data_IF_533143066279
#
_entry.id   IF_533143066279
#
_cell.length_a   1.000
_cell.length_b   1.000
_cell.length_c   1.000
_cell.angle_alpha   90.00
_cell.angle_beta   90.00
_cell.angle_gamma   90.00
#
_symmetry.space_group_name_H-M   'P 1'
#
loop_
_entity.id
_entity.type
_entity.pdbx_description
1 polymer ?
#
# COMPACT_ATOMS: atom_id res chain seq x y z
N UNK A 1 37.83 3.93 27.10
CA UNK A 1 36.49 4.54 27.72
C UNK A 1 35.59 3.96 27.82
N UNK A 2 35.12 3.06 27.17
CA UNK A 2 34.11 2.04 27.19
C UNK A 2 33.93 1.05 27.78
N UNK A 3 35.07 0.28 27.70
CA UNK A 3 35.24 -0.82 28.93
C UNK A 3 35.37 -0.27 30.56
N UNK A 4 36.03 1.05 30.64
CA UNK A 4 35.80 1.85 32.32
C UNK A 4 33.93 2.21 32.30
N UNK A 5 33.64 2.36 31.76
CA UNK A 5 32.56 2.51 31.49
C UNK A 5 31.38 0.97 31.75
N UNK A 6 31.68 -0.22 31.29
CA UNK A 6 30.97 -0.73 31.89
C UNK A 6 31.43 -1.65 32.83
N UNK A 7 32.41 -1.56 33.12
CA UNK A 7 33.19 -2.20 34.64
C UNK A 7 32.27 -1.05 36.02
N UNK A 8 32.19 0.47 35.66
CA UNK A 8 31.33 1.15 36.59
C UNK A 8 29.57 0.49 36.61
N UNK A 9 29.26 0.30 35.66
CA UNK A 9 27.77 -0.15 35.52
C UNK A 9 27.54 -1.60 34.84
N UNK A 10 27.41 -2.80 36.09
CA UNK A 10 27.16 -3.96 36.10
C UNK A 10 25.94 -4.55 35.82
N UNK A 11 24.65 -3.49 35.87
CA UNK A 11 23.45 -4.02 35.75
C UNK A 11 22.93 -3.32 34.09
N UNK A 12 23.85 -2.74 33.44
CA UNK A 12 23.31 -2.12 32.31
C UNK A 12 22.54 -2.91 31.19
N UNK A 13 21.33 -2.88 31.33
CA UNK A 13 20.26 -3.56 30.16
C UNK A 13 20.22 -3.43 28.95
N UNK A 14 20.62 -1.83 28.44
CA UNK A 14 20.31 -1.26 27.41
C UNK A 14 21.61 0.09 26.92
N UNK A 15 22.06 -0.33 25.71
CA UNK A 15 23.77 0.24 25.74
C UNK A 15 23.38 1.04 24.01
N UNK A 16 23.18 2.02 24.25
CA UNK A 16 23.17 2.85 23.01
C UNK A 16 24.26 3.78 22.72
N UNK A 17 25.12 3.83 21.49
CA UNK A 17 25.85 4.31 20.92
C UNK A 17 25.44 5.14 19.83
N UNK A 18 25.13 6.47 19.68
CA UNK A 18 24.44 7.35 18.51
C UNK A 18 25.79 8.52 18.01
N UNK A 19 26.29 8.52 17.07
CA UNK A 19 26.78 9.73 16.38
C UNK A 19 28.32 9.77 17.09
N UNK A 20 28.32 8.78 17.73
CA UNK A 20 30.17 8.41 18.11
C UNK A 20 31.07 8.53 17.23
N UNK A 21 32.13 9.67 17.43
CA UNK A 21 33.39 9.34 16.34
C UNK A 21 34.53 9.26 17.40
N UNK A 22 35.40 9.26 16.40
CA UNK A 22 36.70 8.05 17.35
C UNK A 22 37.01 6.68 17.83
N UNK A 23 36.30 6.21 17.98
CA UNK A 23 35.73 4.79 18.47
C UNK A 23 36.13 3.91 17.24
N UNK A 24 37.13 3.16 17.66
CA UNK A 24 37.93 2.06 16.81
C UNK A 24 37.31 0.94 16.59
N UNK A 25 36.90 0.43 17.99
CA UNK A 25 35.96 -1.07 18.71
C UNK A 25 35.32 -1.13 19.98
N UNK A 26 34.59 -1.21 19.43
CA UNK A 26 33.35 -1.72 20.24
C UNK A 26 33.56 -2.81 20.89
N UNK A 27 33.79 -3.23 22.28
CA UNK A 27 33.57 -4.39 23.03
C UNK A 27 33.05 -4.47 24.33
N UNK A 28 32.15 -5.13 23.74
CA UNK A 28 31.37 -5.55 25.32
C UNK A 28 31.41 -6.96 25.81
N UNK A 29 31.91 -6.96 27.28
CA UNK A 29 31.53 -8.20 27.81
C UNK A 29 31.11 -8.40 29.34
N UNK A 30 30.60 -9.22 30.37
CA UNK A 30 30.55 -9.76 30.99
C UNK A 30 29.60 -8.36 31.94
N UNK A 31 28.63 -7.82 30.89
CA UNK A 31 26.96 -7.49 31.67
C UNK A 31 26.08 -8.72 31.44
N UNK A 32 25.42 -9.37 32.46
CA UNK A 32 24.70 -10.45 32.68
C UNK A 32 22.78 -9.69 32.25
N UNK A 33 23.29 -8.87 32.46
CA UNK A 33 21.16 -7.98 32.18
C UNK A 33 21.28 -7.11 30.94
N UNK A 34 22.22 -6.96 30.17
CA UNK A 34 21.99 -6.35 29.02
C UNK A 34 21.59 -7.42 28.12
N UNK A 35 20.48 -6.62 27.51
CA UNK A 35 19.22 -7.11 26.62
C UNK A 35 19.33 -6.49 25.50
N UNK A 36 19.67 -5.16 25.20
CA UNK A 36 20.02 -3.90 24.41
C UNK A 36 21.21 -3.81 23.97
N UNK A 37 22.12 -3.65 22.74
CA UNK A 37 23.13 -3.35 21.92
C UNK A 37 22.81 -2.11 20.78
N UNK A 38 22.75 -0.70 20.67
CA UNK A 38 22.60 -0.21 19.69
C UNK A 38 23.46 0.62 18.95
N UNK A 39 24.38 0.87 17.90
CA UNK A 39 25.35 1.45 17.27
C UNK A 39 24.87 2.20 16.14
N UNK A 40 23.90 3.10 16.06
CA UNK A 40 23.75 4.46 15.16
C UNK A 40 25.18 5.08 14.54
N UNK A 41 25.20 5.30 13.39
CA UNK A 41 26.60 6.31 12.58
C UNK A 41 27.75 6.39 13.33
N UNK A 42 28.06 5.19 13.99
CA UNK A 42 29.39 5.40 14.96
C UNK A 42 30.77 5.67 13.67
N UNK A 43 31.45 6.90 13.57
CA UNK A 43 32.06 7.03 12.30
C UNK A 43 33.64 6.53 12.87
N UNK A 44 34.11 5.25 12.01
CA UNK A 44 35.21 4.95 11.75
C UNK A 44 35.35 3.61 12.64
N UNK A 45 34.48 2.96 13.05
CA UNK A 45 34.45 1.68 13.77
C UNK A 45 34.37 0.51 13.00
N UNK A 46 35.64 0.03 13.36
CA UNK A 46 36.35 -1.50 12.55
C UNK A 46 36.32 -2.45 13.35
N UNK A 47 35.52 -3.14 14.19
CA UNK A 47 35.63 -4.09 15.23
C UNK A 47 33.85 -3.90 16.35
N UNK A 48 33.10 -4.70 16.17
CA UNK A 48 32.08 -4.98 17.40
C UNK A 48 32.53 -6.62 17.91
N UNK A 49 32.58 -6.25 18.90
CA UNK A 49 32.55 -7.61 19.85
C UNK A 49 31.56 -7.72 20.91
N UNK A 50 30.59 -8.26 20.69
CA UNK A 50 29.08 -7.80 21.97
C UNK A 50 29.63 -9.97 22.85
N UNK A 51 29.55 -9.67 23.56
CA UNK A 51 29.74 -11.25 24.35
C UNK A 51 28.82 -10.77 25.79
N UNK A 52 26.97 -11.05 25.11
CA UNK A 52 26.22 -10.70 26.60
C UNK A 52 25.35 -12.03 25.77
N UNK A 53 25.04 -13.33 26.67
CA UNK A 53 24.08 -14.51 26.43
C UNK A 53 22.54 -13.79 26.55
N UNK A 54 22.68 -12.98 27.01
CA UNK A 54 20.88 -12.40 27.37
C UNK A 54 20.71 -11.54 26.75
N UNK A 55 21.32 -10.78 25.13
CA UNK A 55 20.98 -9.99 24.37
C UNK A 55 19.57 -10.39 23.68
N UNK A 56 18.85 -10.07 23.32
CA UNK A 56 17.22 -9.82 23.07
C UNK A 56 17.72 -8.92 21.51
N UNK A 57 18.25 -8.02 21.67
CA UNK A 57 17.97 -6.70 20.25
C UNK A 57 19.49 -6.38 20.05
N UNK A 58 19.88 -6.12 18.49
CA UNK A 58 20.84 -5.65 18.21
C UNK A 58 20.63 -4.95 17.12
N UNK A 59 21.15 -3.65 17.50
CA UNK A 59 20.87 -2.65 15.81
C UNK A 59 22.67 -2.59 15.55
N UNK A 60 22.73 -2.46 14.04
CA UNK A 60 24.11 -1.96 13.76
C UNK A 60 23.71 -1.27 12.53
N UNK A 61 24.13 0.32 12.55
CA UNK A 61 23.98 1.37 11.36
C UNK A 61 24.87 2.17 10.94
N UNK A 62 25.82 1.55 10.26
CA UNK A 62 26.86 1.88 9.51
C UNK A 62 26.24 3.01 8.56
N UNK A 63 27.45 4.53 8.54
CA UNK A 63 26.68 5.43 7.36
C UNK A 63 28.01 5.91 6.73
N UNK A 64 28.27 5.39 5.69
CA UNK A 64 29.39 5.95 4.68
C UNK A 64 30.67 5.06 5.58
N UNK A 65 30.86 4.17 6.63
CA UNK A 65 31.80 3.65 7.11
C UNK A 65 32.46 2.61 6.40
N UNK A 66 34.27 2.21 6.92
CA UNK A 66 34.61 1.47 6.74
C UNK A 66 34.41 0.18 7.01
N UNK A 67 34.24 -0.79 6.15
CA UNK A 67 33.99 -2.30 6.84
C UNK A 67 34.29 -2.62 7.98
N UNK A 68 33.33 -3.37 9.11
CA UNK A 68 33.29 -3.05 10.47
C UNK A 68 32.74 -5.00 10.23
N UNK A 69 33.96 -5.58 11.31
CA UNK A 69 33.95 -6.67 11.68
C UNK A 69 33.04 -7.09 13.02
N UNK A 70 31.92 -7.46 13.01
CA UNK A 70 30.89 -7.75 13.79
C UNK A 70 30.65 -9.25 14.41
N UNK A 71 31.35 -9.46 15.66
CA UNK A 71 31.31 -10.59 16.14
C UNK A 71 30.13 -10.85 17.43
N UNK A 72 29.02 -11.42 17.00
CA UNK A 72 27.93 -12.00 18.38
C UNK A 72 27.69 -13.42 18.45
N UNK A 73 29.01 -14.63 18.45
CA UNK A 73 28.72 -15.57 18.26
C UNK A 73 28.16 -16.46 19.64
N UNK A 74 28.24 -15.17 20.61
CA UNK A 74 27.73 -15.98 22.08
C UNK A 74 26.30 -15.20 22.78
N UNK A 75 25.99 -14.56 21.80
CA UNK A 75 24.39 -14.31 21.96
C UNK A 75 23.35 -15.03 21.51
N UNK A 76 23.31 -16.22 21.75
CA UNK A 76 22.76 -16.90 21.47
C UNK A 76 20.73 -16.79 21.78
N UNK A 77 20.80 -15.57 22.97
CA UNK A 77 19.10 -15.26 23.15
C UNK A 77 18.80 -14.27 22.10
N UNK A 78 20.05 -13.49 21.09
CA UNK A 78 19.12 -12.88 20.21
C UNK A 78 17.91 -13.08 19.59
N UNK A 79 16.73 -12.09 19.63
CA UNK A 79 15.58 -12.31 18.80
C UNK A 79 15.06 -11.09 17.81
N UNK A 80 15.80 -10.37 17.87
CA UNK A 80 15.89 -8.90 16.90
C UNK A 80 17.09 -9.05 16.58
N UNK A 81 17.67 -9.01 14.87
CA UNK A 81 18.93 -8.54 14.66
C UNK A 81 18.46 -7.70 13.19
N UNK A 82 19.19 -6.16 13.32
CA UNK A 82 18.84 -5.26 12.37
C UNK A 82 20.52 -4.64 12.26
N UNK A 83 20.70 -5.05 10.60
CA UNK A 83 22.15 -3.87 10.23
C UNK A 83 21.56 -3.49 8.62
N UNK A 84 22.30 -2.49 8.91
CA UNK A 84 22.30 -1.45 8.22
C UNK A 84 23.53 -0.67 7.66
N UNK A 85 24.10 -1.10 6.03
CA UNK A 85 25.08 -0.69 5.90
C UNK A 85 26.55 -1.47 6.02
N UNK A 86 25.78 -2.75 6.43
CA UNK A 86 26.77 -4.03 7.22
C UNK A 86 28.03 -4.46 5.48
N UNK A 87 28.99 -4.38 6.11
CA UNK A 87 30.08 -4.67 4.89
C UNK A 87 30.26 -6.65 5.65
N UNK A 88 29.24 -6.90 5.18
CA UNK A 88 29.62 -8.26 6.08
C UNK A 88 29.14 -9.18 4.67
N UNK A 89 29.90 -10.62 4.51
CA UNK A 89 30.38 -11.10 3.53
C UNK A 89 29.39 -12.10 3.58
N UNK A 90 28.95 -13.56 2.73
CA UNK A 90 28.18 -14.04 2.85
C UNK A 90 28.47 -15.49 3.78
N UNK A 91 29.74 -15.64 4.36
CA UNK A 91 30.09 -16.80 4.76
C UNK A 91 30.21 -16.39 6.21
N UNK A 92 30.32 -14.99 6.35
CA UNK A 92 30.72 -14.77 7.85
C UNK A 92 28.99 -14.42 8.34
N UNK A 93 27.92 -13.95 7.38
CA UNK A 93 26.86 -13.57 7.57
C UNK A 93 26.08 -15.33 8.19
N UNK A 94 26.30 -16.78 7.22
CA UNK A 94 25.64 -17.48 7.77
C UNK A 94 26.60 -18.00 8.97
N UNK A 95 27.82 -17.77 9.27
CA UNK A 95 28.06 -18.33 10.46
C UNK A 95 27.50 -17.13 11.58
N UNK A 96 26.97 -16.30 11.36
CA UNK A 96 26.22 -15.84 11.95
C UNK A 96 24.94 -16.09 12.66
N UNK A 97 24.52 -16.18 11.32
CA UNK A 97 22.96 -16.43 11.83
C UNK A 97 22.90 -17.90 12.20
N UNK A 98 23.51 -18.78 12.24
CA UNK A 98 23.75 -20.43 12.80
C UNK A 98 23.88 -19.71 14.61
N UNK A 99 24.52 -19.31 14.71
CA UNK A 99 24.64 -18.63 16.40
C UNK A 99 23.15 -18.33 17.15
N UNK A 100 22.18 -17.81 16.46
CA UNK A 100 20.65 -17.07 16.58
C UNK A 100 19.52 -18.18 16.60
N UNK A 101 19.78 -19.56 17.08
CA UNK A 101 18.27 -20.12 16.95
C UNK A 101 17.29 -19.66 17.55
N UNK A 102 16.87 -18.71 18.33
CA UNK A 102 15.73 -17.74 18.87
C UNK A 102 15.18 -16.89 17.83
N UNK A 103 16.23 -16.40 16.78
CA UNK A 103 15.69 -15.20 16.17
C UNK A 103 14.47 -15.01 15.34
N UNK A 104 13.18 -14.34 16.31
CA UNK A 104 12.13 -13.60 15.40
C UNK A 104 12.04 -12.95 14.64
N UNK A 105 13.10 -11.75 14.33
CA UNK A 105 13.23 -10.77 13.62
C UNK A 105 14.66 -10.44 12.72
N UNK A 106 14.35 -10.53 11.25
CA UNK A 106 15.56 -10.37 10.66
C UNK A 106 15.44 -8.99 9.85
N UNK A 107 16.12 -7.80 9.71
CA UNK A 107 16.52 -6.75 9.04
C UNK A 107 17.88 -6.68 8.77
N UNK A 108 17.62 -6.75 7.53
CA UNK A 108 19.06 -6.41 6.44
C UNK A 108 18.56 -5.25 5.55
N UNK A 109 19.37 -4.10 5.61
CA UNK A 109 19.61 -2.94 4.92
C UNK A 109 20.77 -2.61 4.29
N UNK A 110 20.78 -2.03 3.29
CA UNK A 110 21.87 -1.47 1.92
C UNK A 110 23.20 -2.45 2.62
N UNK A 111 23.13 -3.85 2.86
CA UNK A 111 24.62 -4.83 2.83
C UNK A 111 24.64 -4.96 1.33
N UNK A 112 25.24 -4.21 0.91
CA UNK A 112 26.13 -4.54 -0.76
C UNK A 112 27.17 -5.60 -0.44
N UNK A 113 27.51 -6.07 0.68
CA UNK A 113 28.72 -6.80 0.64
C UNK A 113 28.05 -8.27 0.10
N UNK A 114 26.46 -8.76 0.82
CA UNK A 114 25.97 -9.96 0.56
C UNK A 114 25.84 -10.03 -1.24
N UNK A 115 25.73 -11.48 -1.71
CA UNK A 115 25.84 -11.82 -2.82
C UNK A 115 24.56 -12.94 -2.83
N UNK A 116 24.77 -13.79 -2.12
CA UNK A 116 24.14 -15.48 -2.04
C UNK A 116 23.74 -15.61 -0.70
N UNK A 117 22.57 -15.31 -0.14
CA UNK A 117 22.11 -15.73 1.33
C UNK A 117 21.11 -16.95 1.09
N UNK A 118 21.32 -17.59 2.09
CA UNK A 118 20.22 -18.41 2.64
C UNK A 118 19.79 -18.13 3.69
N UNK A 119 18.30 -18.58 4.28
CA UNK A 119 18.08 -17.81 5.43
C UNK A 119 17.17 -18.87 6.11
N UNK A 120 17.84 -20.02 6.77
CA UNK A 120 16.53 -21.30 7.08
C UNK A 120 16.36 -20.92 8.32
N UNK A 121 15.23 -20.71 8.91
CA UNK A 121 14.79 -20.81 10.45
C UNK A 121 12.95 -20.87 10.74
N UNK A 122 12.79 -21.97 11.51
CA UNK A 122 11.51 -21.87 11.98
C UNK A 122 10.91 -21.10 13.15
N UNK A 123 11.72 -20.23 13.35
CA UNK A 123 11.65 -19.12 14.92
C UNK A 123 11.07 -18.21 13.95
N UNK A 124 11.86 -18.02 12.60
CA UNK A 124 11.69 -16.33 12.24
C UNK A 124 10.27 -15.89 11.98
N UNK A 125 9.68 -15.10 12.44
CA UNK A 125 8.40 -14.58 12.04
C UNK A 125 8.47 -13.36 11.03
N UNK A 126 9.43 -12.48 10.84
CA UNK A 126 9.57 -11.46 10.25
C UNK A 126 10.56 -10.92 9.81
N UNK A 127 10.93 -10.75 8.48
CA UNK A 127 11.77 -11.03 7.27
C UNK A 127 11.94 -9.75 6.45
N UNK A 128 12.85 -8.68 6.96
CA UNK A 128 12.95 -7.18 5.80
C UNK A 128 14.54 -7.12 5.37
N UNK A 129 14.25 -7.53 3.71
CA UNK A 129 15.72 -7.01 3.05
C UNK A 129 15.31 -5.29 2.08
N UNK A 130 16.22 -4.98 2.35
CA UNK A 130 15.66 -3.38 1.74
C UNK A 130 17.46 -2.70 0.83
N UNK A 131 17.15 -2.59 -0.27
CA UNK A 131 18.62 -1.78 -0.58
C UNK A 131 19.97 -2.60 -0.86
N UNK A 132 19.76 -3.82 -0.66
CA UNK A 132 20.62 -4.60 -0.81
C UNK A 132 20.98 -4.95 -2.31
N UNK A 133 21.55 -4.03 -3.10
CA UNK A 133 21.47 -3.78 -4.24
C UNK A 133 22.45 -5.21 -5.35
N UNK A 134 23.50 -5.57 -4.51
CA UNK A 134 24.44 -6.81 -4.95
C UNK A 134 23.89 -8.16 -4.47
N UNK A 135 22.35 -8.51 -4.52
CA UNK A 135 22.23 -9.77 -4.14
C UNK A 135 21.76 -10.22 -5.02
N UNK A 136 22.42 -11.49 -5.33
CA UNK A 136 21.63 -12.22 -6.97
C UNK A 136 20.85 -13.57 -6.42
N UNK A 137 21.10 -14.32 -5.63
CA UNK A 137 20.46 -15.24 -5.41
C UNK A 137 20.43 -15.48 -3.56
N UNK A 138 18.93 -15.73 -3.42
CA UNK A 138 18.30 -15.51 -2.03
C UNK A 138 17.57 -16.85 -1.77
N UNK A 139 18.05 -17.93 -0.53
CA UNK A 139 17.24 -19.20 -0.84
C UNK A 139 16.54 -19.02 1.23
N UNK A 140 14.93 -18.69 0.97
CA UNK A 140 14.28 -18.90 2.13
C UNK A 140 13.60 -19.76 2.10
N UNK A 141 14.14 -20.53 3.92
CA UNK A 141 13.41 -21.79 4.54
C UNK A 141 12.64 -20.98 5.93
N UNK A 142 11.91 -20.90 5.24
CA UNK A 142 11.22 -19.95 7.23
C UNK A 142 9.78 -20.18 6.79
N UNK A 143 9.88 -21.47 7.15
CA UNK A 143 8.04 -21.81 7.23
C UNK A 143 6.98 -21.14 8.10
N UNK A 144 7.53 -20.41 9.14
CA UNK A 144 6.79 -19.87 9.97
C UNK A 144 6.77 -18.20 9.49
N UNK A 145 7.60 -18.03 8.85
CA UNK A 145 7.70 -16.47 8.63
C UNK A 145 6.39 -15.57 8.13
N UNK A 146 5.71 -15.06 8.82
CA UNK A 146 4.46 -14.38 9.31
C UNK A 146 4.30 -12.65 8.48
N UNK A 147 5.20 -11.94 8.48
CA UNK A 147 5.77 -10.52 7.71
C UNK A 147 6.79 -11.05 6.65
N UNK A 148 6.73 -10.22 5.46
CA UNK A 148 7.52 -10.12 4.73
C UNK A 148 7.85 -8.84 4.34
N UNK A 149 9.33 -8.53 3.80
CA UNK A 149 9.36 -7.05 3.31
C UNK A 149 10.34 -6.91 2.48
N UNK A 150 10.43 -6.85 0.80
CA UNK A 150 11.53 -7.03 0.13
C UNK A 150 11.40 -5.02 -0.32
N UNK A 151 12.37 -4.34 -0.85
CA UNK A 151 12.75 -3.01 -1.20
C UNK A 151 13.90 -3.28 -1.69
N UNK A 152 14.28 -3.09 -3.74
CA UNK A 152 15.33 -3.65 -3.77
C UNK A 152 15.00 -2.49 -5.56
N UNK A 153 16.12 -3.25 -6.55
CA UNK A 153 15.91 -2.36 -8.01
C UNK A 153 14.73 -3.30 -8.45
N UNK A 154 14.25 -3.51 -10.11
CA UNK A 154 13.16 -3.83 -10.49
C UNK A 154 14.21 -5.26 -11.56
N UNK A 155 15.01 -5.07 -11.41
CA UNK A 155 15.87 -6.12 -12.61
C UNK A 155 16.54 -7.16 -11.67
N UNK A 156 16.29 -6.97 -10.50
CA UNK A 156 17.18 -8.08 -9.94
C UNK A 156 16.36 -8.61 -8.61
N UNK A 157 15.39 -9.32 -8.49
CA UNK A 157 14.25 -10.00 -8.49
C UNK A 157 15.51 -11.51 -7.31
N UNK A 158 16.15 -11.55 -6.30
CA UNK A 158 17.00 -12.24 -6.28
C UNK A 158 16.48 -13.62 -5.33
N UNK A 159 15.05 -14.05 -5.20
CA UNK A 159 14.67 -15.07 -4.58
C UNK A 159 14.37 -16.53 -5.23
N UNK A 160 15.20 -17.34 -5.37
CA UNK A 160 15.06 -18.50 -5.83
C UNK A 160 14.05 -19.61 -5.57
N UNK A 161 14.06 -19.48 -4.05
CA UNK A 161 13.25 -20.37 -3.39
C UNK A 161 12.77 -19.42 -2.09
N UNK A 162 11.29 -19.66 -1.82
CA UNK A 162 10.64 -19.38 -0.69
C UNK A 162 9.51 -19.84 -0.38
N UNK A 163 9.60 -20.53 0.79
CA UNK A 163 7.56 -20.86 1.30
C UNK A 163 6.93 -20.21 1.74
N UNK A 164 5.79 -19.59 1.39
CA UNK A 164 4.94 -18.68 1.85
C UNK A 164 3.93 -19.24 2.71
N UNK A 165 3.62 -20.32 3.01
CA UNK A 165 2.65 -21.06 3.35
C UNK A 165 1.99 -20.32 4.96
N UNK A 166 2.68 -19.34 5.37
CA UNK A 166 2.52 -19.20 6.63
C UNK A 166 2.40 -17.35 6.49
N UNK A 167 2.80 -17.24 5.86
CA UNK A 167 2.77 -15.60 4.94
C UNK A 167 1.43 -15.09 5.60
N UNK A 168 1.61 -14.00 6.39
CA UNK A 168 0.35 -13.24 5.99
C UNK A 168 0.03 -11.76 5.69
N UNK A 169 1.83 -11.29 5.60
CA UNK A 169 1.79 -9.88 4.80
C UNK A 169 2.75 -9.97 3.85
N UNK A 170 3.16 -9.24 2.64
CA UNK A 170 4.05 -9.10 1.77
C UNK A 170 4.03 -8.29 1.17
N UNK A 171 5.53 -6.85 1.73
CA UNK A 171 5.64 -5.44 1.60
C UNK A 171 6.90 -5.85 0.31
N UNK A 172 6.76 -5.30 -1.27
CA UNK A 172 7.57 -5.59 -2.09
C UNK A 172 7.06 -4.25 -2.93
N UNK A 173 8.65 -3.57 -2.49
CA UNK A 173 8.93 -2.15 -3.04
C UNK A 173 9.88 -2.55 -4.32
N UNK A 174 9.38 -2.02 -5.50
CA UNK A 174 10.43 -2.10 -6.45
C UNK A 174 10.82 -0.81 -6.78
N UNK A 175 12.40 -0.44 -7.12
CA UNK A 175 12.71 0.77 -8.02
C UNK A 175 13.13 0.60 -9.60
N UNK A 176 12.96 1.50 -10.23
CA UNK A 176 13.38 1.25 -11.42
C UNK A 176 14.70 1.65 -11.58
N UNK A 177 15.57 1.15 -12.64
CA UNK A 177 16.85 0.93 -12.65
C UNK A 177 16.91 2.40 -14.01
N UNK A 178 17.74 3.36 -14.04
CA UNK A 178 17.83 3.91 -15.47
C UNK A 178 18.25 3.02 -16.18
N UNK A 179 18.77 2.05 -16.20
CA UNK A 179 19.19 0.89 -17.25
C UNK A 179 18.35 0.41 -17.92
N UNK A 180 17.42 0.08 -16.94
CA UNK A 180 16.14 -0.46 -17.62
C UNK A 180 15.30 0.35 -18.71
N UNK A 181 15.63 1.23 -18.99
CA UNK A 181 14.82 2.58 -19.28
C UNK A 181 15.50 1.90 -21.22
N UNK A 182 16.73 1.22 -21.31
CA UNK A 182 17.18 1.24 -22.70
C UNK A 182 16.97 -0.22 -22.87
N UNK A 183 16.27 -1.34 -22.01
CA UNK A 183 15.78 -2.75 -22.63
C UNK A 183 14.77 -2.81 -22.95
N UNK A 184 13.51 -1.84 -22.36
CA UNK A 184 12.46 -2.00 -22.51
C UNK A 184 11.37 -2.08 -23.81
N UNK A 185 12.47 -1.17 -24.74
CA UNK A 185 12.12 -0.90 -26.35
C UNK A 185 12.01 -1.94 -27.37
N UNK A 186 12.69 -3.36 -26.97
CA UNK A 186 12.29 -4.67 -27.84
C UNK A 186 11.48 -5.76 -27.14
N UNK A 187 9.72 -5.48 -27.48
CA UNK A 187 8.48 -6.53 -27.00
C UNK A 187 9.46 -8.02 -26.00
N UNK A 188 10.11 -8.42 -25.57
CA UNK A 188 10.31 -9.74 -24.95
C UNK A 188 9.55 -9.90 -23.86
N UNK A 189 8.63 -9.71 -23.75
CA UNK A 189 7.59 -10.02 -22.57
C UNK A 189 7.76 -11.04 -21.92
N UNK A 190 8.66 -11.25 -21.02
CA UNK A 190 8.75 -11.89 -19.84
C UNK A 190 9.94 -11.38 -19.18
N UNK A 191 10.47 -10.26 -18.67
CA UNK A 191 11.39 -9.99 -17.46
C UNK A 191 12.27 -11.45 -16.85
N UNK A 192 13.00 -11.88 -16.42
CA UNK A 192 13.21 -12.89 -15.47
C UNK A 192 13.00 -12.60 -14.32
N UNK A 193 12.99 -11.16 -13.54
CA UNK A 193 12.09 -11.04 -12.14
C UNK A 193 11.13 -11.41 -12.15
N UNK A 194 9.76 -10.80 -13.35
CA UNK A 194 8.98 -11.30 -13.15
C UNK A 194 8.10 -12.37 -12.85
N UNK A 195 9.13 -13.33 -13.62
CA UNK A 195 8.74 -14.69 -13.57
C UNK A 195 9.19 -15.43 -11.87
N UNK A 196 10.21 -14.57 -11.55
CA UNK A 196 10.47 -14.98 -9.69
C UNK A 196 9.30 -14.65 -9.15
N UNK A 197 8.51 -13.22 -9.57
CA UNK A 197 7.53 -13.06 -9.10
C UNK A 197 6.71 -13.76 -9.15
N UNK A 198 6.24 -14.45 -10.21
CA UNK A 198 5.15 -14.92 -10.38
C UNK A 198 5.00 -16.40 -9.94
N UNK A 199 6.04 -17.24 -9.75
CA UNK A 199 6.59 -18.57 -8.95
C UNK A 199 6.50 -17.82 -7.19
N UNK A 200 7.60 -16.94 -7.13
CA UNK A 200 6.63 -16.63 -5.51
C UNK A 200 5.60 -16.67 -5.21
N UNK A 201 4.43 -15.87 -6.03
CA UNK A 201 3.33 -15.58 -5.65
C UNK A 201 2.31 -16.89 -5.85
N UNK A 202 2.67 -17.39 -6.64
CA UNK A 202 1.96 -18.71 -7.04
C UNK A 202 1.80 -20.08 -6.05
N UNK A 203 3.37 -19.92 -4.71
CA UNK A 203 3.27 -20.90 -3.82
C UNK A 203 2.11 -20.45 -2.36
N UNK A 204 1.78 -19.21 -2.81
CA UNK A 204 1.15 -18.45 -1.28
C UNK A 204 -0.38 -19.11 -1.32
N UNK A 205 -0.52 -19.41 0.03
CA UNK A 205 -2.21 -19.81 0.60
C UNK A 205 -2.67 -18.62 0.59
N UNK A 206 -3.69 -18.02 -0.05
CA UNK A 206 -4.13 -17.09 -0.22
C UNK A 206 -5.43 -16.84 0.55
N UNK A 207 -6.38 -18.21 1.35
CA UNK A 207 -7.14 -18.82 2.53
C UNK A 207 -6.38 -17.30 3.53
N UNK A 208 -5.73 -16.95 3.97
CA UNK A 208 -4.77 -16.05 5.16
C UNK A 208 -5.02 -14.90 4.47
N UNK A 209 -5.34 -14.22 3.34
CA UNK A 209 -5.20 -13.19 2.94
C UNK A 209 -3.98 -12.81 2.63
N UNK A 210 -3.34 -12.21 1.27
CA UNK A 210 -2.08 -11.90 0.64
C UNK A 210 -2.37 -10.00 0.58
N UNK A 211 -1.21 -9.54 1.68
CA UNK A 211 -1.47 -7.95 1.25
C UNK A 211 -0.46 -7.41 0.53
N UNK A 212 -0.08 -7.33 -0.51
CA UNK A 212 1.14 -7.05 -1.48
C UNK A 212 0.45 -5.24 -1.38
N UNK A 213 2.02 -4.94 -1.10
CA UNK A 213 2.30 -3.18 -1.43
C UNK A 213 3.41 -2.91 -2.55
N UNK A 214 2.75 -2.55 -3.80
CA UNK A 214 3.27 -2.58 -4.76
C UNK A 214 3.71 -0.82 -4.74
N UNK A 215 5.18 0.02 -4.78
CA UNK A 215 5.09 0.89 -4.81
C UNK A 215 5.82 1.66 -6.07
N UNK A 216 5.03 1.80 -6.81
CA UNK A 216 4.92 2.66 -8.43
C UNK A 216 5.10 4.00 -8.17
N UNK A 217 5.70 4.17 -9.31
CA UNK A 217 6.61 5.91 -9.39
C UNK A 217 5.72 6.59 -10.51
N UNK A 218 5.63 5.75 -11.63
CA UNK A 218 4.68 6.85 -12.35
C UNK A 218 3.13 6.62 -12.20
N UNK A 219 2.49 7.21 -12.78
CA UNK A 219 0.83 7.10 -12.87
C UNK A 219 0.39 5.71 -13.61
N UNK A 220 0.07 5.40 -12.70
CA UNK A 220 -0.81 3.74 -12.99
C UNK A 220 -1.84 3.96 -13.98
N UNK A 221 -1.26 3.62 -15.06
CA UNK A 221 -2.64 3.55 -16.21
C UNK A 221 -2.82 1.87 -16.10
N UNK A 222 -4.47 1.55 -15.79
CA UNK A 222 -4.88 0.59 -15.76
C UNK A 222 -5.59 0.11 -16.93
N UNK A 223 -5.22 -0.31 -18.01
CA UNK A 223 -5.63 -0.75 -19.31
C UNK A 223 -6.84 -2.27 -18.93
N UNK A 224 -7.78 -1.97 -18.99
CA UNK A 224 -8.92 -3.02 -18.85
C UNK A 224 -8.96 -3.47 -20.31
N UNK A 225 -7.66 -4.44 -21.16
CA UNK A 225 -8.47 -4.65 -22.07
C UNK A 225 -8.51 -6.67 -22.15
N UNK A 226 -9.07 -7.35 -21.21
CA UNK A 226 -8.82 -8.74 -21.51
C UNK A 226 -8.96 -9.76 -22.64
N UNK A 227 -7.78 -9.93 -23.48
CA UNK A 227 -8.85 -10.72 -24.51
C UNK A 227 -7.91 -12.08 -23.48
N UNK A 228 -9.76 -12.83 -23.43
CA UNK A 228 -9.82 -14.09 -22.97
C UNK A 228 -8.27 -14.91 -22.18
N UNK A 229 -8.18 -15.31 -20.82
CA UNK A 229 -7.59 -16.36 -20.29
C UNK A 229 -7.92 -16.78 -19.32
N UNK A 230 -8.89 -17.49 -18.65
CA UNK A 230 -9.43 -17.68 -17.36
C UNK A 230 -8.49 -18.66 -16.62
N UNK A 231 -7.97 -18.07 -15.04
CA UNK A 231 -7.49 -18.74 -14.11
C UNK A 231 -7.95 -18.18 -13.01
N UNK A 232 -7.81 -19.40 -11.51
CA UNK A 232 -9.10 -19.23 -10.45
C UNK A 232 -8.61 -17.86 -9.89
N UNK A 233 -10.13 -17.27 -9.64
CA UNK A 233 -9.83 -16.34 -8.22
C UNK A 233 -8.87 -16.77 -7.07
N UNK A 234 -7.98 -15.96 -6.58
CA UNK A 234 -7.45 -15.71 -6.02
C UNK A 234 -7.73 -15.25 -4.61
N UNK A 235 -8.57 -15.85 -3.79
CA UNK A 235 -9.37 -15.15 -2.52
C UNK A 235 -8.10 -14.61 -1.77
N UNK A 236 -8.45 -13.61 -1.16
CA UNK A 236 -7.86 -12.81 -0.47
C UNK A 236 -6.58 -11.74 -0.45
N UNK A 237 -6.79 -12.02 -1.76
CA UNK A 237 -5.57 -11.00 -2.48
C UNK A 237 -5.85 -9.31 -2.36
N UNK A 238 -5.43 -8.67 -1.62
CA UNK A 238 -5.30 -7.07 -1.50
C UNK A 238 -4.07 -6.50 -2.08
N UNK A 239 -3.94 -5.81 -3.00
CA UNK A 239 -3.48 -5.07 -3.79
C UNK A 239 -2.84 -3.60 -3.16
N UNK A 240 -2.15 -3.11 -2.67
CA UNK A 240 -2.60 -1.20 -2.13
C UNK A 240 -0.67 -0.73 -2.91
N UNK A 241 -1.32 -0.19 -3.85
CA UNK A 241 -0.66 0.57 -4.50
C UNK A 241 -0.27 2.05 -4.43
N UNK A 242 0.94 2.51 -3.73
CA UNK A 242 1.68 3.80 -3.12
C UNK A 242 2.71 4.67 -4.01
N UNK A 243 2.16 6.10 -4.47
CA UNK A 243 3.02 6.48 -5.49
C UNK A 243 4.48 6.88 -4.78
N UNK A 244 5.40 6.72 -5.34
CA UNK A 244 6.00 8.21 -6.82
C UNK A 244 7.28 7.97 -7.36
N UNK A 245 7.53 8.42 -8.37
CA UNK A 245 8.47 8.67 -9.37
C UNK A 245 9.02 7.32 -10.31
N UNK A 246 8.84 6.95 -11.11
CA UNK A 246 9.30 6.06 -12.49
C UNK A 246 9.16 4.57 -12.38
N UNK A 247 8.25 4.33 -13.55
CA UNK A 247 7.74 2.36 -14.09
C UNK A 247 6.89 1.50 -13.60
N UNK A 248 6.06 0.81 -13.31
CA UNK A 248 5.41 -0.13 -12.37
C UNK A 248 4.14 -0.44 -13.48
N UNK A 249 3.91 0.00 -14.83
CA UNK A 249 2.56 -0.05 -15.44
C UNK A 249 2.52 -1.31 -15.81
N UNK A 250 3.44 -1.90 -16.56
CA UNK A 250 3.06 -3.24 -17.26
C UNK A 250 3.10 -4.41 -15.95
N UNK A 251 4.03 -4.39 -14.73
CA UNK A 251 3.59 -5.00 -13.92
C UNK A 251 2.45 -4.94 -13.33
N UNK A 252 1.68 -4.02 -12.88
CA UNK A 252 0.47 -4.05 -12.75
C UNK A 252 -0.58 -4.50 -13.27
N UNK A 253 -0.41 -3.92 -14.55
CA UNK A 253 -1.30 -4.29 -16.22
C UNK A 253 -1.32 -6.02 -15.90
N UNK A 254 -0.11 -6.61 -15.48
CA UNK A 254 -0.31 -8.11 -15.92
C UNK A 254 -0.62 -8.45 -14.55
N UNK A 255 -0.32 -8.53 -12.88
CA UNK A 255 -0.43 -9.11 -12.13
C UNK A 255 -2.29 -8.21 -11.90
N UNK A 256 -3.17 -7.58 -12.20
CA UNK A 256 -4.50 -7.55 -12.61
C UNK A 256 -4.82 -7.99 -13.78
N UNK A 257 -4.38 -8.59 -14.91
CA UNK A 257 -4.79 -9.46 -15.80
C UNK A 257 -4.60 -10.90 -15.35
N UNK A 258 -3.74 -11.54 -14.64
CA UNK A 258 -3.52 -12.85 -14.70
C UNK A 258 -3.77 -13.10 -13.30
N UNK A 259 -3.93 -12.13 -12.05
CA UNK A 259 -4.27 -12.09 -10.77
C UNK A 259 -5.59 -12.00 -10.57
N UNK A 260 -6.14 -11.34 -10.70
CA UNK A 260 -7.54 -10.57 -10.08
C UNK A 260 -7.63 -10.46 -9.15
N UNK A 261 -6.80 -9.19 -7.96
CA UNK A 261 -6.99 -9.35 -6.57
C UNK A 261 -8.59 -8.58 -6.37
N UNK A 262 -8.64 -9.27 -5.01
CA UNK A 262 -10.26 -8.68 -4.70
C UNK A 262 -10.50 -7.78 -4.02
N UNK A 263 -9.22 -7.44 -3.50
CA UNK A 263 -9.45 -5.40 -3.36
C UNK A 263 -7.79 -4.90 -4.00
N UNK A 264 -8.15 -3.65 -4.36
CA UNK A 264 -7.25 -2.74 -5.08
C UNK A 264 -7.35 -1.72 -4.17
N UNK A 265 -6.26 -0.98 -3.41
CA UNK A 265 -6.41 0.21 -3.10
C UNK A 265 -4.95 1.01 -3.57
N UNK A 266 -4.91 2.46 -3.59
CA UNK A 266 -4.30 3.27 -4.29
C UNK A 266 -3.73 4.19 -2.86
N UNK A 267 -2.87 4.58 -2.61
CA UNK A 267 -2.30 5.38 -1.64
C UNK A 267 -1.24 6.59 -2.69
N UNK A 268 -1.70 7.83 -2.39
CA UNK A 268 -0.65 8.84 -3.33
C UNK A 268 -0.06 9.56 -1.98
N UNK A 269 1.14 9.32 -2.06
CA UNK A 269 2.17 10.34 -1.03
C UNK A 269 2.71 11.47 -1.59
N UNK A 270 2.17 12.55 -2.20
CA UNK A 270 2.61 13.45 -2.68
C UNK A 270 3.98 14.56 -1.41
N UNK A 271 4.84 13.83 -2.01
CA UNK A 271 6.05 15.49 -1.23
C UNK A 271 5.99 16.61 -2.25
N UNK A 272 4.94 17.59 -1.84
CA UNK A 272 5.33 18.44 -2.17
C UNK A 272 6.71 19.43 -2.09
N UNK A 273 7.59 19.83 -3.35
CA UNK A 273 8.48 20.51 -3.35
C UNK A 273 7.68 21.80 -2.88
N UNK A 274 7.92 22.70 -2.20
CA UNK A 274 8.21 24.30 -2.08
C UNK A 274 8.94 25.08 -3.17
N UNK A 275 7.95 26.07 -3.76
CA UNK A 275 8.51 26.97 -3.75
C UNK A 275 8.59 27.90 -3.26
N UNK A 276 9.51 28.51 -3.31
CA UNK A 276 10.29 29.65 -2.18
C UNK A 276 8.74 30.99 -3.08
N UNK A 277 9.11 31.85 -1.57
CA UNK A 277 8.40 33.01 -1.68
C UNK A 277 7.19 34.01 -1.51
N UNK A 278 6.63 34.49 -0.88
CA UNK A 278 5.66 36.08 -0.63
C UNK A 278 4.56 35.19 0.16
N UNK A 279 4.66 36.09 0.80
CA UNK A 279 3.37 35.63 2.08
C UNK A 279 1.64 36.17 1.91
N UNK A 280 1.32 35.68 2.72
CA UNK A 280 0.08 36.18 3.75
C UNK A 280 -1.08 35.01 3.94
N UNK A 281 -0.78 35.11 5.56
CA UNK A 281 -1.78 34.10 6.01
C UNK A 281 -3.22 33.84 5.64
N UNK A 282 -3.76 32.82 5.67
CA UNK A 282 -4.98 31.88 5.60
C UNK A 282 -5.15 30.45 5.73
N UNK A 283 -6.28 30.26 6.94
CA UNK A 283 -5.74 28.83 7.50
C UNK A 283 -6.08 27.81 6.73
N UNK A 284 -5.24 26.60 6.55
CA UNK A 284 -5.24 25.59 5.85
C UNK A 284 -6.94 24.67 5.92
N UNK A 285 -7.68 24.50 4.99
CA UNK A 285 -8.32 23.58 5.16
C UNK A 285 -7.78 21.88 4.68
N UNK A 286 -7.79 21.23 5.64
CA UNK A 286 -7.62 19.99 5.43
C UNK A 286 -8.37 19.23 4.60
N UNK A 287 -7.92 19.31 2.86
CA UNK A 287 -8.32 18.56 1.80
C UNK A 287 -8.50 16.64 2.04
N UNK A 288 -9.82 16.45 2.45
CA UNK A 288 -10.54 15.26 2.60
C UNK A 288 -10.34 14.60 1.19
N UNK A 289 -8.95 13.38 1.69
CA UNK A 289 -9.01 12.36 0.48
C UNK A 289 -10.03 11.63 -0.64
N UNK A 290 -10.61 11.47 -1.62
CA UNK A 290 -11.27 11.29 -2.48
C UNK A 290 -10.45 10.16 -3.33
N UNK A 291 -11.25 9.30 -3.19
CA UNK A 291 -10.72 7.91 -4.10
C UNK A 291 -11.51 8.11 -5.38
N UNK A 292 -10.66 8.15 -7.32
CA UNK A 292 -11.71 8.44 -8.11
C UNK A 292 -11.22 7.02 -8.91
N UNK A 293 -12.64 6.90 -9.61
CA UNK A 293 -13.00 5.42 -10.56
C UNK A 293 -13.49 5.65 -11.71
N UNK A 294 -12.73 5.04 -12.90
CA UNK A 294 -12.71 5.24 -14.79
C UNK A 294 -12.20 5.99 -14.96
N UNK A 295 -12.43 6.95 -16.20
CA UNK A 295 -13.79 7.08 -17.01
C UNK A 295 -13.64 5.56 -17.27
N UNK A 296 -14.92 5.16 -17.57
CA UNK A 296 -15.57 4.31 -18.72
C UNK A 296 -16.14 5.11 -20.12
N UNK A 297 -15.82 4.90 -21.35
CA UNK A 297 -16.47 5.64 -22.56
C UNK A 297 -15.38 5.63 -23.62
N UNK A 298 -15.28 6.54 -24.48
CA UNK A 298 -14.59 7.57 -25.33
C UNK A 298 -13.67 8.46 -24.92
N UNK A 299 -12.98 8.93 -25.70
CA UNK A 299 -11.97 9.74 -25.33
C UNK A 299 -12.00 11.14 -25.92
N UNK A 300 -13.25 10.90 -26.78
CA UNK A 300 -14.00 12.26 -27.12
C UNK A 300 -14.44 13.75 -26.40
N UNK A 301 -15.12 14.56 -26.84
CA UNK A 301 -15.78 15.75 -25.60
C UNK A 301 -14.50 16.88 -24.76
N UNK A 302 -15.43 17.39 -23.80
CA UNK A 302 -14.13 17.88 -23.28
C UNK A 302 -14.11 17.34 -21.23
N UNK A 303 -13.20 17.30 -20.89
CA UNK A 303 -12.95 16.33 -19.26
C UNK A 303 -13.51 17.49 -18.73
N UNK A 304 -14.62 16.83 -17.50
CA UNK A 304 -15.13 17.90 -16.72
C UNK A 304 -15.00 16.89 -15.14
N UNK A 305 -15.47 17.25 -14.20
CA UNK A 305 -14.97 17.06 -12.53
C UNK A 305 -15.83 17.62 -11.70
N UNK A 306 -16.91 16.85 -11.16
CA UNK A 306 -18.03 17.76 -9.93
C UNK A 306 -17.15 17.93 -9.05
N UNK A 307 -16.58 16.95 -8.76
CA UNK A 307 -15.64 17.46 -7.41
C UNK A 307 -16.10 16.43 -6.28
N UNK A 308 -15.49 16.45 -4.99
CA UNK A 308 -16.41 15.53 -3.59
C UNK A 308 -17.35 15.90 -3.63
N UNK A 309 -18.46 15.80 -2.93
CA UNK A 309 -19.87 15.87 -2.04
C UNK A 309 -19.91 14.49 -0.98
N UNK A 310 -20.59 15.26 -0.12
CA UNK A 310 -20.78 14.11 0.65
C UNK A 310 -21.47 13.08 0.17
N UNK A 311 -22.69 13.06 -1.09
CA UNK A 311 -23.29 12.05 -1.81
C UNK A 311 -24.38 12.63 -2.67
N UNK A 312 -24.91 11.50 -3.19
CA UNK A 312 -26.03 12.09 -4.72
C UNK A 312 -26.88 12.00 -3.64
N UNK A 313 -27.83 12.93 -4.12
CA UNK A 313 -29.42 13.30 -4.19
C UNK A 313 -30.49 12.76 -5.43
N UNK A 314 -30.09 13.58 -6.12
CA UNK A 314 -30.49 12.87 -7.71
C UNK A 314 -29.89 13.02 -8.51
N UNK A 315 -30.06 12.15 -9.87
CA UNK A 315 -29.74 12.92 -10.92
C UNK A 315 -30.84 12.63 -12.24
N UNK A 316 -30.54 13.83 -13.04
CA UNK A 316 -31.21 14.16 -14.45
C UNK A 316 -30.09 13.57 -15.73
N UNK A 317 -31.00 12.59 -16.66
CA UNK A 317 -30.21 12.07 -17.59
C UNK A 317 -31.27 12.83 -19.36
N UNK A 318 -30.78 12.61 -19.38
CA UNK A 318 -31.47 12.94 -21.27
C UNK A 318 -30.56 12.10 -22.30
N UNK A 319 -31.65 11.38 -22.96
CA UNK A 319 -31.36 10.03 -23.10
C UNK A 319 -31.82 9.57 -24.28
N UNK A 320 -31.23 8.88 -25.54
CA UNK A 320 -32.42 8.23 -26.80
C UNK A 320 -31.59 6.94 -26.98
N UNK A 321 -31.41 7.08 -28.13
CA UNK A 321 -30.02 5.50 -29.03
C UNK A 321 -28.64 5.86 -27.74
N UNK A 322 -28.21 6.65 -27.21
CA UNK A 322 -27.11 7.34 -25.99
C UNK A 322 -27.50 7.91 -25.01
N UNK A 323 -26.56 8.33 -23.71
CA UNK A 323 -27.05 9.30 -23.05
C UNK A 323 -26.51 10.85 -23.74
N UNK A 324 -27.02 11.38 -23.63
CA UNK A 324 -27.19 13.06 -24.24
C UNK A 324 -26.40 13.18 -23.28
N UNK A 325 -27.11 13.24 -22.31
CA UNK A 325 -26.28 14.60 -20.68
C UNK A 325 -26.69 13.82 -19.54
N UNK A 326 -25.86 14.59 -18.71
CA UNK A 326 -26.37 13.92 -17.36
C UNK A 326 -25.98 15.28 -15.93
N UNK A 327 -27.31 15.46 -15.22
CA UNK A 327 -27.02 16.55 -14.40
C UNK A 327 -27.31 15.82 -13.06
N UNK A 328 -26.47 16.31 -11.88
CA UNK A 328 -26.14 15.43 -10.62
C UNK A 328 -26.53 16.83 -9.68
N UNK A 329 -27.27 16.58 -8.67
CA UNK A 329 -27.68 17.52 -7.58
C UNK A 329 -26.67 16.48 -6.51
N UNK A 330 -26.16 16.85 -5.65
CA UNK A 330 -25.46 16.74 -4.88
C UNK A 330 -25.77 17.06 -3.10
N UNK A 331 -25.52 16.30 -2.34
CA UNK A 331 -25.63 16.62 -0.55
C UNK A 331 -23.75 17.50 -0.67
N UNK A 332 -24.42 18.85 -0.23
CA UNK A 332 -22.92 19.67 0.84
C UNK A 332 -23.65 19.96 2.08
N UNK A 333 -23.04 19.24 3.27
CA UNK A 333 -23.59 19.87 4.19
C UNK A 333 -25.00 19.61 4.50
N UNK A 334 -25.60 18.57 4.01
CA UNK A 334 -26.68 18.72 4.16
C UNK A 334 -28.26 19.20 3.55
N UNK A 335 -27.68 20.36 2.72
CA UNK A 335 -27.91 21.41 1.38
C UNK A 335 -27.89 20.66 0.02
N UNK A 336 -28.56 20.78 -1.02
CA UNK A 336 -28.53 20.37 -2.24
C UNK A 336 -27.88 21.08 -3.00
N UNK A 337 -27.47 20.71 -3.55
CA UNK A 337 -26.17 21.17 -4.66
C UNK A 337 -25.99 21.01 -6.38
N UNK A 338 -26.96 21.20 -6.79
CA UNK A 338 -26.62 21.04 -8.68
C UNK A 338 -25.35 21.56 -9.02
N UNK A 339 -24.93 20.58 -9.93
CA UNK A 339 -23.70 20.70 -10.33
C UNK A 339 -24.09 21.16 -12.29
N UNK A 340 -23.18 21.22 -12.54
CA UNK A 340 -23.39 21.33 -13.90
C UNK A 340 -24.12 20.36 -14.75
N UNK A 341 -24.38 20.65 -16.04
CA UNK A 341 -24.58 19.49 -17.04
C UNK A 341 -24.00 19.44 -18.18
N UNK A 342 -23.74 18.03 -18.13
CA UNK A 342 -21.99 17.00 -19.23
C UNK A 342 -23.06 16.36 -20.07
N UNK A 343 -22.82 17.27 -20.93
CA UNK A 343 -23.36 16.23 -22.42
C UNK A 343 -24.14 17.23 -23.19
N UNK A 344 -24.73 17.29 -24.43
CA UNK A 344 -25.66 18.03 -25.37
C UNK A 344 -26.65 18.46 -24.80
N UNK A 345 -27.29 19.06 -26.08
CA UNK A 345 -28.53 19.48 -25.83
C UNK A 345 -29.61 18.89 -27.03
N UNK A 346 -29.09 17.45 -27.36
CA UNK A 346 -29.81 16.48 -27.73
C UNK A 346 -31.02 15.42 -26.93
N UNK A 347 -31.10 14.06 -27.79
CA UNK A 347 -32.34 13.45 -26.77
C UNK A 347 -33.55 14.18 -26.88
N UNK A 348 -34.56 12.57 -26.65
CA UNK A 348 -35.68 13.30 -26.38
C UNK A 348 -36.34 12.62 -24.72
N UNK A 349 -35.58 11.61 -24.57
CA UNK A 349 -36.09 10.78 -23.35
C UNK A 349 -35.68 11.33 -22.00
N UNK A 350 -36.88 12.05 -21.07
CA UNK A 350 -35.98 12.33 -19.65
C UNK A 350 -36.16 11.13 -18.69
N UNK A 351 -35.10 11.41 -17.95
CA UNK A 351 -35.21 10.05 -16.14
C UNK A 351 -34.87 11.32 -15.27
N UNK A 352 -35.29 11.23 -14.06
CA UNK A 352 -35.26 11.53 -12.71
C UNK A 352 -34.89 10.41 -11.95
N UNK A 353 -33.84 10.32 -11.13
CA UNK A 353 -33.61 9.51 -10.56
C UNK A 353 -33.48 10.16 -8.93
N UNK A 354 -34.38 10.23 -8.03
CA UNK A 354 -34.57 10.95 -6.60
C UNK A 354 -34.62 9.90 -5.76
N UNK A 355 -33.53 10.06 -5.10
CA UNK A 355 -32.54 9.60 -3.73
C UNK A 355 -33.38 9.51 -2.39
N UNK A 356 -33.46 8.53 -1.87
CA UNK A 356 -34.35 8.80 -0.24
C UNK A 356 -32.85 9.05 0.27
N UNK A 357 -31.96 10.24 0.40
CA UNK A 357 -30.96 10.66 0.75
C UNK A 357 -31.25 10.97 2.64
N UNK A 358 -30.52 10.46 3.53
CA UNK A 358 -29.30 9.74 2.93
C UNK A 358 -29.00 8.21 3.44
N UNK A 359 -30.15 7.73 3.57
CA UNK A 359 -30.64 6.25 4.15
C UNK A 359 -30.52 5.47 2.63
N UNK A 360 -31.02 5.94 1.11
CA UNK A 360 -30.77 5.75 0.17
C UNK A 360 -29.15 5.99 -0.57
N UNK A 361 -28.51 5.44 -0.66
CA UNK A 361 -27.07 6.21 -1.56
C UNK A 361 -26.70 4.47 -2.91
N UNK A 362 -26.02 5.17 -3.73
CA UNK A 362 -25.94 4.53 -4.93
C UNK A 362 -24.47 3.25 -4.19
N UNK A 363 -25.04 2.28 -4.88
CA UNK A 363 -23.87 0.94 -4.81
C UNK A 363 -23.55 0.41 -5.97
N UNK A 364 -23.94 0.76 -7.08
CA UNK A 364 -23.50 0.71 -7.96
C UNK A 364 -23.87 0.90 -9.24
N UNK A 365 -22.97 1.19 -10.59
CA UNK A 365 -23.41 2.23 -11.84
C UNK A 365 -23.07 1.34 -13.16
N UNK A 366 -23.53 0.40 -14.07
CA UNK A 366 -23.41 -0.20 -15.02
C UNK A 366 -23.77 0.62 -16.43
N UNK A 367 -23.04 0.01 -17.40
CA UNK A 367 -24.04 0.70 -18.85
C UNK A 367 -22.87 0.11 -20.00
N UNK A 368 -23.36 0.62 -21.15
CA UNK A 368 -22.39 -0.07 -22.08
C UNK A 368 -22.28 1.24 -22.94
N UNK A 369 -20.92 1.39 -23.58
CA UNK A 369 -20.27 2.58 -24.36
C UNK A 369 -20.08 1.46 -26.17
N UNK A 370 -19.87 2.70 -26.90
CA UNK A 370 -19.08 2.04 -28.53
C UNK A 370 -19.66 3.05 -29.27
N UNK A 371 -19.09 3.46 -30.52
CA UNK A 371 -19.58 4.26 -31.32
C UNK A 371 -20.86 4.55 -31.99
N UNK A 372 -21.64 5.56 -32.05
CA UNK A 372 -23.41 5.75 -32.22
C UNK A 372 -22.99 5.49 -33.62
N UNK A 373 -21.87 5.52 -34.75
CA UNK A 373 -21.51 5.49 -35.95
C UNK A 373 -20.58 4.93 -36.64
N UNK A 374 -20.67 3.86 -37.20
CA UNK A 374 -19.21 3.06 -37.26
C UNK A 374 -17.96 4.31 -38.07
N UNK A 375 -17.03 3.83 -37.25
CA UNK A 375 -15.62 5.07 -37.37
C UNK A 375 -15.59 6.06 -36.19
N UNK A 376 -17.03 6.53 -35.35
CA UNK A 376 -16.93 7.57 -34.59
C UNK A 376 -16.37 7.36 -33.51
N UNK A 377 -16.09 8.63 -32.71
CA UNK A 377 -15.84 8.26 -31.20
C UNK A 377 -16.66 7.40 -30.10
N UNK A 378 -16.09 6.28 -29.43
CA UNK A 378 -17.26 5.53 -28.39
C UNK A 378 -17.77 6.89 -27.51
N UNK A 379 -19.13 6.58 -27.46
CA UNK A 379 -20.16 7.37 -25.93
C UNK A 379 -20.68 6.46 -25.27
N UNK A 380 -21.27 6.69 -23.94
CA UNK A 380 -21.97 6.50 -23.23
C UNK A 380 -23.40 5.97 -23.74
N UNK A 381 -23.64 4.74 -24.37
CA UNK A 381 -24.69 3.94 -24.87
C UNK A 381 -25.57 3.76 -24.04
N UNK A 382 -25.13 3.22 -22.98
CA UNK A 382 -26.13 3.26 -21.68
C UNK A 382 -26.07 3.02 -20.34
N UNK A 383 -26.85 3.72 -19.13
CA UNK A 383 -26.69 3.61 -17.74
C UNK A 383 -27.53 3.10 -17.14
N UNK A 384 -27.01 2.19 -15.87
CA UNK A 384 -28.17 1.74 -15.18
C UNK A 384 -27.49 2.09 -13.45
N UNK A 385 -27.82 2.47 -12.69
CA UNK A 385 -27.80 2.76 -11.31
C UNK A 385 -28.31 2.34 -10.41
N UNK A 386 -28.01 1.34 -9.76
CA UNK A 386 -28.24 0.62 -8.07
C UNK A 386 -28.01 1.16 -6.93
N UNK A 387 -28.93 1.44 -6.53
CA UNK A 387 -28.93 2.11 -4.70
C UNK A 387 -28.66 0.55 -3.68
N UNK A 388 -28.69 0.70 -2.62
CA UNK A 388 -29.00 -0.12 -1.79
C UNK A 388 -30.24 -0.65 -1.46
N UNK A 389 -31.39 -0.02 -2.37
CA UNK A 389 -32.80 -0.37 -2.03
C UNK A 389 -33.51 -0.76 -3.45
N UNK A 390 -32.41 -0.36 -4.47
CA UNK A 390 -33.29 -0.21 -6.12
C UNK A 390 -33.19 0.15 -7.28
N UNK A 391 -32.83 -0.30 -8.30
CA UNK A 391 -32.03 -0.02 -9.24
C UNK A 391 -32.99 1.09 -10.49
N UNK A 392 -32.80 1.71 -11.50
CA UNK A 392 -33.00 2.80 -12.15
C UNK A 392 -32.18 2.01 -13.55
N UNK A 393 -32.94 2.18 -14.67
CA UNK A 393 -32.64 2.22 -15.86
C UNK A 393 -32.58 0.61 -16.55
N UNK A 394 -32.10 0.32 -17.69
CA UNK A 394 -31.17 1.01 -18.44
C UNK A 394 -31.83 1.84 -18.88
N UNK A 395 -31.06 2.76 -19.44
CA UNK A 395 -31.69 4.24 -19.93
C UNK A 395 -30.37 4.44 -21.33
N UNK A 396 -31.34 4.55 -22.05
CA UNK A 396 -30.19 4.02 -23.70
C UNK A 396 -30.29 2.92 -23.86
N UNK A 397 -29.45 2.47 -24.88
CA UNK A 397 -29.20 0.81 -25.20
C UNK A 397 -28.22 0.20 -24.73
N UNK A 398 -28.14 -0.77 -24.61
CA UNK A 398 -27.64 -1.65 -24.22
C UNK A 398 -25.75 -2.30 -25.45
N UNK A 399 -25.77 -1.15 -26.11
CA UNK A 399 -25.00 -2.01 -27.11
C UNK A 399 -23.49 -1.46 -26.95
N UNK A 400 -22.53 -2.23 -27.45
CA UNK A 400 -21.63 -2.36 -27.22
C UNK A 400 -20.44 -2.69 -26.10
N UNK A 401 -19.56 -2.28 -25.64
CA UNK A 401 -18.44 -2.89 -24.59
C UNK A 401 -19.36 -2.55 -23.36
N UNK A 402 -19.91 -3.57 -22.17
CA UNK A 402 -20.31 -2.99 -20.97
C UNK A 402 -19.27 -2.77 -20.38
N UNK A 403 -19.81 -1.98 -18.98
CA UNK A 403 -19.07 -1.82 -18.19
C UNK A 403 -20.25 -1.64 -16.74
N UNK A 404 -19.37 -2.30 -15.38
CA UNK A 404 -20.09 -2.44 -14.31
C UNK A 404 -19.57 -1.76 -12.91
N UNK A 405 -19.38 -0.54 -12.20
CA UNK A 405 -18.95 -0.61 -10.57
C UNK A 405 -19.84 -0.73 -9.51
N UNK A 406 -19.03 -1.64 -9.07
CA UNK A 406 -19.93 -1.68 -7.68
C UNK A 406 -18.74 -1.52 -6.55
N UNK A 407 -19.47 -1.12 -5.63
CA UNK A 407 -19.22 -0.26 -4.01
C UNK A 407 -19.29 -1.06 -2.91
N UNK A 408 -18.35 -1.30 -2.06
CA UNK A 408 -18.60 -2.27 -0.79
C UNK A 408 -18.25 -1.16 0.47
N UNK A 409 -18.77 -0.76 1.48
CA UNK A 409 -18.41 0.20 2.54
C UNK A 409 -17.98 1.29 2.06
N UNK A 410 -18.20 1.92 1.10
CA UNK A 410 -18.08 3.45 0.48
C UNK A 410 -19.38 3.56 -0.27
N UNK A 411 -19.37 5.21 -0.81
CA UNK A 411 -20.33 5.91 -1.53
C UNK A 411 -19.77 6.76 -2.35
N UNK A 412 -20.42 6.79 -3.91
CA UNK A 412 -20.53 7.57 -4.76
C UNK A 412 -20.96 8.66 -4.31
N UNK A 413 -20.29 9.59 -4.30
CA UNK A 413 -19.90 11.30 -3.33
C UNK A 413 -19.52 12.18 -4.66
N UNK A 414 -19.43 12.20 -5.94
CA UNK A 414 -19.30 12.67 -7.16
C UNK A 414 -18.78 12.17 -8.49
N UNK A 415 -19.30 12.58 -9.89
CA UNK A 415 -19.07 12.10 -10.52
C UNK A 415 -18.38 13.47 -11.35
N UNK A 416 -17.44 12.32 -12.69
CA UNK A 416 -16.03 12.88 -13.48
C UNK A 416 -16.57 12.19 -14.57
N UNK A 417 -15.61 12.98 -15.83
CA UNK A 417 -15.87 12.65 -17.19
C UNK A 417 -15.46 13.21 -18.83
N UNK A 418 -15.82 12.67 -19.53
CA UNK A 418 -15.47 13.72 -20.74
C UNK A 418 -17.06 14.10 -21.40
N UNK A 419 -17.04 15.17 -22.37
CA UNK A 419 -18.43 15.11 -22.91
C UNK A 419 -18.04 15.96 -23.82
N UNK A 420 -18.92 16.32 -24.83
CA UNK A 420 -19.21 16.91 -26.34
C UNK A 420 -20.93 16.84 -26.43
N UNK A 421 -21.39 16.62 -27.75
CA UNK A 421 -22.46 16.36 -28.08
C UNK A 421 -23.42 15.41 -27.55
N UNK A 422 -22.27 14.80 -26.62
CA UNK A 422 -22.69 13.71 -25.89
C UNK A 422 -22.01 13.47 -25.01
N UNK A 423 -22.44 12.46 -23.80
CA UNK A 423 -21.72 11.75 -22.65
C UNK A 423 -20.46 10.92 -23.38
N UNK A 424 -19.52 11.37 -23.60
CA UNK A 424 -18.69 10.45 -24.21
C UNK A 424 -17.79 9.57 -23.02
N UNK A 425 -17.17 10.07 -21.74
CA UNK A 425 -17.20 8.62 -20.49
C UNK A 425 -17.60 9.16 -19.85
N UNK A 426 -17.52 8.55 -18.48
CA UNK A 426 -18.55 8.75 -17.21
C UNK A 426 -17.20 8.06 -16.25
N UNK A 427 -17.08 8.49 -14.93
CA UNK A 427 -16.38 8.20 -13.79
C UNK A 427 -16.94 8.50 -12.69
N UNK A 428 -16.25 7.80 -11.03
CA UNK A 428 -16.93 8.26 -9.97
C UNK A 428 -16.01 8.55 -9.12
N UNK A 429 -16.55 9.42 -8.22
CA UNK A 429 -15.37 10.12 -6.96
C UNK A 429 -16.20 9.33 -5.63
N UNK A 430 -15.28 8.75 -4.80
CA UNK A 430 -16.10 7.51 -3.58
C UNK A 430 -15.39 8.44 -2.16
N UNK A 431 -16.37 8.53 -1.49
CA UNK A 431 -15.92 8.59 0.30
C UNK A 431 -16.82 7.79 1.08
N UNK A 432 -15.58 7.82 2.19
CA UNK A 432 -16.06 6.48 3.13
C UNK A 432 -16.93 6.72 3.79
N UNK A 433 -18.11 5.73 3.89
CA UNK A 433 -18.89 5.98 4.90
C UNK A 433 -18.60 5.42 5.99
N UNK A 434 -18.56 7.32 6.68
CA UNK A 434 -18.59 7.11 8.34
C UNK A 434 -20.04 6.74 8.80
N UNK A 435 -19.47 5.29 9.35
CA UNK A 435 -20.42 4.73 10.53
C UNK A 435 -21.06 5.69 11.40
N UNK A 436 -22.57 6.47 11.07
CA UNK A 436 -22.97 6.85 12.22
C UNK A 436 -23.16 6.26 12.91
N UNK A 437 -22.94 5.95 14.44
CA UNK A 437 -23.18 5.85 16.17
C UNK A 437 -22.86 4.09 16.65
N UNK A 438 -21.65 3.78 15.89
CA UNK A 438 -20.86 3.07 16.76
C UNK A 438 -19.71 3.01 18.14
N UNK A 439 -19.64 4.59 17.83
CA UNK A 439 -18.23 5.46 18.47
C UNK A 439 -19.35 6.41 19.75
N UNK A 440 -20.19 6.95 19.48
CA UNK A 440 -21.18 7.71 20.34
C UNK A 440 -21.99 6.74 20.86
N UNK A 441 -21.98 5.32 21.03
CA UNK A 441 -22.90 4.67 21.53
C UNK A 441 -21.88 3.90 22.62
N UNK A 442 -20.99 3.66 22.42
CA UNK A 442 -19.63 3.14 22.98
C UNK A 442 -19.27 4.61 24.42
N UNK A 443 -19.23 5.71 23.24
CA UNK A 443 -18.92 6.77 24.55
C UNK A 443 -19.99 7.26 25.62
N UNK A 444 -21.18 6.91 25.14
CA UNK A 444 -22.06 7.15 25.92
C UNK A 444 -22.32 5.84 27.40
N UNK A 445 -22.09 4.78 26.70
CA UNK A 445 -22.09 3.30 27.35
C UNK A 445 -20.61 3.61 28.55
N UNK A 446 -19.43 3.63 28.21
CA UNK A 446 -18.52 3.83 28.97
C UNK A 446 -18.58 5.53 29.72
N UNK A 447 -19.51 6.59 29.81
CA UNK A 447 -19.45 7.68 30.73
C UNK A 447 -20.63 7.03 31.92
N UNK A 448 -21.63 5.93 31.61
CA UNK A 448 -22.39 5.33 32.50
C UNK A 448 -22.07 4.46 33.18
N UNK A 449 -20.81 3.47 32.80
CA UNK A 449 -19.92 2.94 33.53
C UNK A 449 -19.23 3.52 34.66
N UNK A 450 -18.72 4.65 34.27
CA UNK A 450 -17.95 5.31 35.16
C UNK A 450 -18.29 6.49 36.07
N UNK A 451 -19.66 6.64 36.11
CA UNK A 451 -20.52 6.92 37.23
C UNK A 451 -20.98 6.39 38.03
N UNK A 452 -21.24 4.79 37.50
CA UNK A 452 -21.43 3.97 38.68
C UNK A 452 -20.38 3.72 39.40
N UNK A 453 -18.91 3.73 39.72
CA UNK A 453 -17.98 3.38 40.36
C UNK A 453 -17.60 4.36 40.81
N UNK A 454 -18.38 5.09 41.45
CA UNK A 454 -17.28 6.40 42.47
C UNK A 454 -18.37 6.20 43.87
N UNK A 455 -18.04 5.45 45.18
CA UNK A 455 -17.45 5.78 46.23
C UNK A 455 -18.84 5.37 47.43
N UNK A 456 -18.87 3.96 47.19
CA UNK A 456 -18.96 4.23 48.97
C UNK A 456 -18.00 3.66 49.96
N UNK A 457 -17.76 4.42 50.63
CA UNK A 457 -17.23 4.21 51.93
C UNK A 457 -17.73 5.18 52.96
N UNK A 458 -18.07 3.90 53.87
CA UNK A 458 -17.91 4.14 55.09
C UNK A 458 -18.55 5.77 56.02
N UNK A 459 -19.18 5.45 56.68
CA UNK A 459 -19.44 6.43 57.98
C UNK A 459 -19.08 5.65 59.38
N UNK A 460 -18.43 5.99 59.93
CA UNK A 460 -18.20 5.37 61.41
C UNK A 460 -17.66 6.12 62.23
N UNK A 461 -18.03 6.40 63.29
CA UNK A 461 -18.19 7.47 64.66
C UNK A 461 -18.66 9.04 64.08
N UNK A 462 -19.35 9.25 65.23
CA UNK A 462 -19.21 9.68 66.34
C UNK A 462 -20.79 9.55 66.87
#
# INVERSE_FOLDING_TARGET
MIEKLIHGCPHLEDFRLVYCSGLRSFAVSDLPKLKRVDLHSCKGLKKVKVQATNLETFWYHAKKSRPCTIDLSTCNSLKILTLEDAKLEDELFQNHLSCYPVLEKLVLSKCNALKNITISSFRLKTLILRECKKLEEVDIDTPNLVSFEYKGDTDKMPFSSLNPASLKEAKLYFKSSKQAEARFCNGDVRTPWFARLQEFLEKFDYSKGLKLVARSNKDIVIYEKPKEIFLPLVDGLKLDVVKPSITLEDLLEDILRTWHPQTLSSLSIGRSKLPKDGGKDQPSSKKKMSVVVGPWGGNGGAAWDDGTYHGVREIGLVYDRCIDSIRVTYDKNGKPVTAEKHGGVGGTMMAEIKLKFPEEFLISVSGHFCPVVHGGSPVIRSLTFKSNQRTFGPYGVEEGTPFSFSVEGARIAGFNGRSGWYLDSIGFRLCRVQSPKLFQKVQKGFRRLTSSISISKSSAAA
#
